data_IF_157143083864
#
_entry.id   IF_157143083864
#
_cell.length_a   1.000
_cell.length_b   1.000
_cell.length_c   1.000
_cell.angle_alpha   90.00
_cell.angle_beta   90.00
_cell.angle_gamma   90.00
#
_symmetry.space_group_name_H-M   'P 1'
#
loop_
_entity.id
_entity.type
_entity.pdbx_description
1 polymer ?
#
# COMPACT_ATOMS: atom_id res chain seq x y z
N UNK A 1 1.79 -4.96 -17.74
CA UNK A 1 1.66 -3.76 -17.24
C UNK A 1 2.98 -4.47 -16.15
N UNK A 2 3.56 -4.09 -15.21
CA UNK A 2 4.25 -4.34 -14.29
C UNK A 2 3.17 -5.01 -13.39
N UNK A 3 2.39 -5.35 -12.78
CA UNK A 3 1.50 -5.86 -11.79
C UNK A 3 1.35 -7.08 -12.92
N UNK A 4 1.45 -7.17 -13.43
CA UNK A 4 1.24 -8.62 -14.83
C UNK A 4 2.04 -9.29 -14.73
N UNK A 5 3.42 -8.68 -14.76
CA UNK A 5 4.73 -9.58 -14.65
C UNK A 5 4.76 -9.62 -13.36
N UNK A 6 4.64 -8.98 -12.40
CA UNK A 6 4.48 -9.12 -10.71
C UNK A 6 3.82 -10.59 -10.24
N UNK A 7 2.39 -11.28 -10.93
CA UNK A 7 1.93 -12.06 -10.64
C UNK A 7 2.67 -12.94 -11.45
N UNK A 8 2.99 -13.17 -12.09
CA UNK A 8 4.00 -14.28 -13.19
C UNK A 8 4.85 -15.03 -12.75
N UNK A 9 5.40 -14.25 -11.84
CA UNK A 9 6.69 -14.00 -11.15
C UNK A 9 6.73 -14.56 -10.17
N UNK A 10 5.75 -14.55 -9.02
CA UNK A 10 5.59 -15.05 -7.70
C UNK A 10 5.10 -16.53 -7.67
N UNK A 11 5.61 -17.38 -6.55
CA UNK A 11 5.13 -18.75 -6.82
C UNK A 11 5.49 -19.38 -5.19
N UNK A 12 4.40 -19.17 -4.61
CA UNK A 12 2.88 -19.51 -4.98
C UNK A 12 2.29 -18.23 -5.22
N UNK A 13 1.44 -18.26 -6.63
CA UNK A 13 0.63 -16.75 -7.16
C UNK A 13 -0.32 -16.40 -6.28
N UNK A 14 0.42 -15.13 -5.32
CA UNK A 14 -0.46 -14.29 -4.52
C UNK A 14 -2.03 -14.29 -4.64
N UNK A 15 -2.91 -13.77 -4.03
CA UNK A 15 -4.51 -13.64 -3.95
C UNK A 15 -4.57 -12.14 -4.65
N UNK A 16 -3.56 -11.57 -4.46
CA UNK A 16 -3.58 -10.03 -4.59
C UNK A 16 -2.20 -9.25 -4.53
N UNK A 17 -1.99 -8.83 -5.45
CA UNK A 17 -0.52 -7.77 -5.85
C UNK A 17 -1.04 -6.03 -5.50
N UNK A 18 0.00 -5.54 -4.80
CA UNK A 18 -0.20 -4.41 -4.79
C UNK A 18 1.61 -3.14 -4.93
N UNK A 19 1.32 -2.09 -5.82
CA UNK A 19 2.83 -1.16 -5.54
C UNK A 19 2.72 -0.41 -4.34
N UNK A 20 4.36 -0.90 -3.96
CA UNK A 20 4.74 0.16 -2.95
C UNK A 20 5.81 1.09 -3.33
N UNK A 21 5.92 2.12 -2.34
CA UNK A 21 7.09 3.35 -2.34
C UNK A 21 7.56 3.75 -1.21
N UNK A 22 8.82 4.34 -1.55
CA UNK A 22 9.77 4.53 -0.28
C UNK A 22 9.20 5.72 0.16
N UNK A 23 8.58 5.95 1.46
CA UNK A 23 8.45 7.20 1.77
C UNK A 23 9.38 8.26 2.38
N UNK A 24 8.75 9.66 1.69
CA UNK A 24 9.99 10.76 2.60
C UNK A 24 9.62 10.83 3.70
N UNK A 25 10.71 11.67 4.57
CA UNK A 25 10.38 12.00 5.99
C UNK A 25 8.99 12.69 6.35
N UNK A 26 9.17 13.73 5.54
CA UNK A 26 7.96 14.91 5.70
C UNK A 26 5.95 14.03 5.69
N UNK A 27 5.94 12.87 5.16
CA UNK A 27 4.64 12.50 4.86
C UNK A 27 4.50 11.27 5.67
N UNK A 28 5.67 10.36 6.79
CA UNK A 28 5.07 9.43 7.72
C UNK A 28 4.49 9.64 8.43
N UNK A 29 4.32 10.54 9.32
CA UNK A 29 3.15 10.65 10.33
C UNK A 29 1.67 11.68 9.72
N UNK A 30 1.50 11.37 8.21
CA UNK A 30 0.59 11.86 7.60
C UNK A 30 -0.43 11.01 7.39
N UNK A 31 -1.96 11.10 8.12
CA UNK A 31 -2.77 10.20 7.97
C UNK A 31 -3.19 9.89 6.31
N UNK A 32 -2.93 10.72 5.85
CA UNK A 32 -3.66 10.58 4.40
C UNK A 32 -2.74 9.98 3.38
N UNK A 33 -1.42 9.76 3.83
CA UNK A 33 -0.93 8.80 3.69
C UNK A 33 -0.85 7.30 4.08
N UNK A 34 -1.19 6.30 3.03
CA UNK A 34 -0.90 4.89 4.19
C UNK A 34 -0.20 4.72 3.48
N UNK A 35 0.70 4.06 5.32
CA UNK A 35 1.44 2.80 5.44
C UNK A 35 1.45 1.58 5.49
N UNK A 36 2.40 0.84 5.05
CA UNK A 36 2.67 -0.32 4.89
C UNK A 36 3.60 -1.20 5.57
N UNK A 37 3.44 -2.19 6.25
CA UNK A 37 4.72 -2.86 6.76
C UNK A 37 4.81 -4.34 5.81
N UNK A 38 6.29 -4.30 5.69
CA UNK A 38 6.55 -5.78 4.94
C UNK A 38 7.46 -6.52 5.63
N UNK A 39 7.02 -8.20 5.15
CA UNK A 39 7.61 -9.00 5.71
C UNK A 39 8.98 -9.09 4.94
N UNK A 40 9.78 -9.87 5.03
CA UNK A 40 10.92 -10.04 4.29
C UNK A 40 10.65 -11.09 2.99
N UNK A 41 9.65 -11.14 2.46
CA UNK A 41 9.55 -11.98 1.15
C UNK A 41 8.48 -11.24 0.66
N UNK A 42 8.57 -9.99 1.07
CA UNK A 42 7.73 -8.44 0.36
C UNK A 42 5.91 -8.99 0.78
N UNK A 43 5.68 -9.38 1.46
CA UNK A 43 4.16 -9.62 1.67
C UNK A 43 3.85 -8.19 2.69
N UNK A 44 2.94 -8.06 2.42
CA UNK A 44 2.30 -6.49 3.29
C UNK A 44 1.70 -7.59 4.56
N UNK A 45 2.30 -6.90 5.70
CA UNK A 45 2.18 -7.80 7.05
C UNK A 45 0.02 -6.91 7.37
N UNK A 46 0.69 -5.42 7.14
CA UNK A 46 -0.53 -4.70 7.75
C UNK A 46 -0.34 -3.11 6.71
N UNK A 47 -1.65 -2.66 6.61
CA UNK A 47 -2.03 -1.52 6.20
C UNK A 47 -2.41 -0.38 6.99
N UNK A 48 -2.06 0.83 7.63
CA UNK A 48 -2.54 1.86 8.66
C UNK A 48 -2.42 3.35 8.23
N UNK A 49 -3.19 4.22 7.99
CA UNK A 49 -3.04 5.51 8.74
C UNK A 49 -1.98 5.98 9.21
N UNK A 50 -1.95 5.24 10.68
CA UNK A 50 -0.75 5.67 11.45
C UNK A 50 0.41 5.10 10.70
N UNK A 51 1.91 6.08 11.54
CA UNK A 51 3.27 5.44 11.06
C UNK A 51 3.45 4.45 11.73
N UNK A 52 4.11 3.26 10.91
CA UNK A 52 3.84 1.93 11.16
C UNK A 52 5.39 1.47 10.56
N UNK A 53 6.52 0.77 11.36
CA UNK A 53 6.46 0.52 12.27
C UNK A 53 6.81 1.64 13.40
N UNK A 54 6.41 1.50 14.91
CA UNK A 54 6.79 2.76 16.11
C UNK A 54 8.01 2.60 16.09
N UNK A 55 9.04 3.51 16.37
CA UNK A 55 10.50 3.48 16.82
C UNK A 55 10.29 4.04 18.14
N UNK A 56 10.91 2.82 19.11
CA UNK A 56 10.90 2.57 20.53
C UNK A 56 11.67 3.74 20.85
N UNK A 57 11.86 4.26 21.58
CA UNK A 57 12.92 5.20 22.54
C UNK A 57 13.37 6.75 21.84
N UNK A 58 12.82 6.76 20.51
CA UNK A 58 13.41 7.76 19.60
C UNK A 58 12.08 8.84 18.87
N UNK A 59 12.51 10.01 18.92
CA UNK A 59 11.44 11.36 18.43
C UNK A 59 11.00 10.37 17.14
N UNK A 60 8.89 10.88 17.02
CA UNK A 60 8.67 10.78 15.99
C UNK A 60 9.61 11.59 14.66
N UNK A 61 9.95 12.67 15.06
CA UNK A 61 10.60 13.52 13.66
C UNK A 61 11.80 12.75 13.33
N UNK A 62 12.34 11.43 14.15
CA UNK A 62 13.59 10.98 13.70
C UNK A 62 13.69 9.59 12.75
N UNK A 63 12.33 9.09 13.23
CA UNK A 63 11.59 7.72 13.18
C UNK A 63 12.64 7.16 11.31
N UNK A 64 12.26 8.25 10.59
CA UNK A 64 12.95 8.00 9.13
C UNK A 64 14.60 7.53 9.07
N UNK A 65 15.38 7.76 10.34
CA UNK A 65 16.40 7.36 10.16
C UNK A 65 17.34 6.21 10.72
N UNK A 66 15.95 5.46 11.32
CA UNK A 66 15.83 4.08 11.76
C UNK A 66 15.64 2.94 11.11
N UNK A 67 14.59 3.14 9.78
CA UNK A 67 14.02 2.64 9.50
C UNK A 67 13.41 3.22 7.54
N UNK A 68 13.10 2.07 7.15
CA UNK A 68 12.27 2.63 5.81
C UNK A 68 11.05 2.38 6.07
N UNK A 69 10.04 3.46 6.01
CA UNK A 69 8.92 3.61 5.63
C UNK A 69 8.31 3.68 4.14
N UNK A 70 7.43 2.58 4.16
CA UNK A 70 6.56 2.05 2.73
C UNK A 70 5.23 2.75 2.74
N UNK A 71 4.98 3.48 1.49
CA UNK A 71 3.58 4.36 1.25
C UNK A 71 2.80 3.53 0.13
N UNK A 72 1.40 3.39 0.35
CA UNK A 72 0.76 2.15 -0.47
C UNK A 72 0.01 2.93 -1.51
N UNK A 73 0.55 2.36 -2.76
CA UNK A 73 -0.69 2.71 -4.29
C UNK A 73 -1.48 2.21 -3.91
N UNK A 74 -2.71 2.50 -4.38
CA UNK A 74 -4.22 2.06 -4.23
C UNK A 74 -4.79 1.42 -5.23
N UNK A 75 -3.58 0.65 -5.95
CA UNK A 75 -3.80 -0.25 -7.17
C UNK A 75 -3.22 -1.43 -6.89
N UNK A 76 -4.24 -2.59 -8.07
CA UNK A 76 -4.25 -4.00 -7.34
C UNK A 76 -4.59 -4.59 -8.45
N UNK A 77 -4.00 -5.86 -8.80
CA UNK A 77 -3.90 -6.85 -9.08
C UNK A 77 -4.73 -7.94 -8.61
N UNK A 78 -5.57 -8.59 -9.15
CA UNK A 78 -6.79 -9.39 -7.70
C UNK A 78 -6.69 -10.72 -9.30
N UNK A 79 -6.06 -11.78 -8.30
CA UNK A 79 -6.39 -13.23 -9.05
C UNK A 79 -7.97 -13.22 -9.17
N UNK A 80 -8.18 -14.06 -10.28
CA UNK A 80 -9.69 -14.17 -10.64
C UNK A 80 -10.54 -15.03 -9.45
N UNK A 81 -10.00 -15.65 -9.16
CA UNK A 81 -10.69 -16.89 -7.76
C UNK A 81 -11.11 -15.55 -6.61
N UNK A 82 -10.34 -15.06 -6.64
CA UNK A 82 -10.27 -13.74 -4.91
C UNK A 82 -11.29 -12.47 -5.35
N UNK A 83 -11.21 -12.12 -6.63
CA UNK A 83 -11.91 -10.90 -7.21
C UNK A 83 -13.16 -12.01 -7.23
N UNK A 84 -13.83 -12.94 -7.05
CA UNK A 84 -15.33 -13.57 -7.39
C UNK A 84 -15.74 -13.05 -6.34
N UNK A 85 -14.80 -13.87 -5.04
CA UNK A 85 -15.67 -13.82 -3.79
C UNK A 85 -15.46 -12.92 -2.81
N UNK A 86 -15.14 -11.44 -3.43
CA UNK A 86 -14.81 -10.06 -3.05
C UNK A 86 -15.95 -9.97 -2.15
N UNK A 87 -17.43 -9.77 -2.72
CA UNK A 87 -18.65 -9.39 -2.11
C UNK A 87 -18.83 -10.75 -0.81
N UNK A 88 -18.34 -11.66 -0.75
CA UNK A 88 -18.57 -12.86 0.51
C UNK A 88 -17.56 -13.10 1.28
N UNK A 89 -16.49 -11.95 1.53
CA UNK A 89 -15.59 -11.64 2.59
C UNK A 89 -16.28 -11.33 3.80
N UNK A 90 -16.15 -12.00 5.28
CA UNK A 90 -16.40 -11.69 6.21
C UNK A 90 -16.37 -9.92 6.52
N UNK A 91 -17.43 -9.39 7.06
CA UNK A 91 -17.11 -8.13 7.84
C UNK A 91 -15.54 -7.58 8.69
N UNK A 92 -15.31 -6.46 8.32
CA UNK A 92 -13.93 -6.28 8.39
C UNK A 92 -13.65 -4.91 9.58
N UNK A 93 -13.79 -5.33 10.79
CA UNK A 93 -13.72 -4.03 11.50
C UNK A 93 -12.50 -3.12 11.87
N UNK A 94 -11.04 -3.64 10.95
CA UNK A 94 -9.90 -3.02 10.76
C UNK A 94 -10.01 -1.97 9.68
N UNK A 95 -11.21 -2.63 8.21
CA UNK A 95 -11.17 -1.80 7.49
C UNK A 95 -12.09 -0.35 7.91
N UNK A 96 -13.14 -0.89 8.60
CA UNK A 96 -14.39 0.15 9.19
C UNK A 96 -13.47 1.29 10.24
N UNK A 97 -12.77 1.00 10.84
CA UNK A 97 -11.79 1.80 11.47
C UNK A 97 -10.57 2.84 10.48
N UNK A 98 -10.10 1.89 10.03
CA UNK A 98 -8.86 2.45 8.79
C UNK A 98 -9.50 3.34 7.91
N UNK A 99 -10.63 2.62 7.02
CA UNK A 99 -10.70 3.20 6.02
C UNK A 99 -10.19 3.18 4.91
N UNK A 100 -10.10 1.89 4.85
CA UNK A 100 -8.97 0.96 4.00
C UNK A 100 -9.60 -0.40 3.99
N UNK A 101 -9.98 -0.59 2.55
CA UNK A 101 -10.62 -1.75 1.70
C UNK A 101 -10.03 -2.86 1.93
N UNK A 102 -8.61 -3.16 1.47
CA UNK A 102 -7.23 -3.61 1.51
C UNK A 102 -7.64 -4.55 2.83
N UNK A 103 -7.87 -3.72 4.27
CA UNK A 103 -7.86 -4.84 5.13
C UNK A 103 -8.51 -6.30 5.25
N UNK A 104 -9.32 -5.71 4.48
CA UNK A 104 -10.66 -6.88 4.67
C UNK A 104 -10.04 -8.12 3.90
N UNK A 105 -9.18 -8.01 3.18
CA UNK A 105 -8.09 -9.29 2.75
C UNK A 105 -7.56 -9.80 3.93
N UNK A 106 -6.59 -8.97 4.54
CA UNK A 106 -5.68 -9.10 5.30
C UNK A 106 -6.94 -10.03 6.37
N UNK A 107 -8.12 -9.63 7.08
CA UNK A 107 -8.50 -10.33 8.23
C UNK A 107 -9.46 -11.34 7.89
N UNK A 108 -9.60 -11.49 6.74
CA UNK A 108 -9.95 -12.98 5.63
C UNK A 108 -8.79 -14.22 5.61
N UNK A 109 -7.61 -13.78 5.93
CA UNK A 109 -5.94 -14.56 5.42
C UNK A 109 -5.71 -14.31 4.19
N UNK A 110 -6.30 -13.86 3.24
CA UNK A 110 -5.30 -13.38 1.92
C UNK A 110 -3.76 -13.27 2.20
N UNK A 111 -3.30 -13.23 1.47
CA UNK A 111 -2.02 -12.90 1.21
C UNK A 111 -1.84 -11.73 -0.29
N UNK A 112 -1.46 -10.60 0.46
CA UNK A 112 -1.14 -9.46 -0.68
C UNK A 112 0.28 -9.43 -0.93
N UNK A 113 0.94 -9.62 -1.59
CA UNK A 113 2.18 -9.65 -2.41
C UNK A 113 2.23 -8.02 -2.14
N UNK A 114 3.22 -7.43 -2.63
CA UNK A 114 3.84 -6.03 -2.92
C UNK A 114 5.11 -6.01 -3.88
N UNK A 115 5.32 -5.28 -4.61
CA UNK A 115 6.78 -4.66 -5.24
C UNK A 115 6.81 -3.07 -5.26
N UNK A 116 8.06 -3.00 -5.15
CA UNK A 116 9.00 -1.55 -5.03
C UNK A 116 8.48 -1.12 -6.45
N UNK A 117 7.95 0.61 -6.68
CA UNK A 117 7.73 1.23 -7.31
C UNK A 117 8.74 2.57 -7.28
N UNK A 118 9.55 3.30 -8.13
CA UNK A 118 10.28 4.64 -7.86
C UNK A 118 9.02 5.32 -8.22
N UNK A 119 9.71 6.67 -7.51
CA UNK A 119 8.64 7.59 -7.45
C UNK A 119 6.99 7.87 -6.41
N UNK A 120 6.73 9.38 -6.05
CA UNK A 120 5.39 9.69 -5.31
C UNK A 120 4.44 8.89 -6.30
N UNK A 121 3.57 8.30 -5.87
CA UNK A 121 2.18 7.93 -6.09
C UNK A 121 1.73 8.90 -5.95
N UNK A 122 0.92 9.43 -7.32
CA UNK A 122 0.06 10.62 -7.64
C UNK A 122 -1.32 9.88 -7.26
N UNK A 123 -1.98 10.19 -5.99
CA UNK A 123 -3.15 10.09 -5.55
C UNK A 123 -3.55 11.35 -5.89
N UNK A 124 -4.74 11.05 -6.86
CA UNK A 124 -5.39 12.66 -6.82
C UNK A 124 -7.03 12.72 -6.24
N UNK A 125 -6.77 13.24 -5.08
CA UNK A 125 -7.59 13.38 -4.18
C UNK A 125 -7.90 15.25 -3.92
N UNK A 126 -7.18 15.83 -4.90
CA UNK A 126 -7.07 17.28 -4.43
C UNK A 126 -7.39 17.47 -6.34
N UNK A 127 -7.57 19.01 -6.31
CA UNK A 127 -7.57 20.08 -7.47
C UNK A 127 -5.98 20.32 -7.86
N UNK A 128 -5.50 20.45 -7.02
CA UNK A 128 -3.97 20.25 -6.57
C UNK A 128 -3.35 18.92 -7.50
N UNK A 129 -3.23 18.11 -7.00
CA UNK A 129 -3.18 17.01 -7.55
C UNK A 129 -3.41 16.48 -8.71
N UNK A 130 -4.66 16.69 -9.14
CA UNK A 130 -5.35 16.81 -10.37
C UNK A 130 -4.65 17.28 -11.29
N UNK A 131 -4.02 18.47 -11.18
CA UNK A 131 -3.19 19.45 -12.02
C UNK A 131 -1.83 18.79 -12.30
N UNK A 132 -1.01 18.31 -11.35
CA UNK A 132 -0.11 17.68 -11.07
C UNK A 132 0.15 16.72 -11.84
N UNK A 133 -0.84 15.66 -11.69
CA UNK A 133 -1.09 14.65 -12.52
C UNK A 133 -0.89 14.68 -14.54
N UNK A 134 -1.61 15.51 -14.39
CA UNK A 134 -1.89 16.60 -16.08
C UNK A 134 -0.79 16.74 -16.25
N UNK A 135 -0.22 17.40 -15.51
CA UNK A 135 1.17 18.01 -16.04
C UNK A 135 1.99 16.74 -16.24
N UNK A 136 2.17 15.78 -15.70
CA UNK A 136 3.01 14.66 -15.56
C UNK A 136 2.27 14.01 -16.89
N UNK A 137 1.35 13.32 -17.05
CA UNK A 137 0.82 12.76 -18.59
C UNK A 137 0.98 13.61 -19.59
N UNK A 138 1.32 14.83 -19.38
CA UNK A 138 0.98 15.69 -20.76
C UNK A 138 3.06 15.81 -21.13
N UNK A 139 3.82 15.30 -20.52
CA UNK A 139 5.65 15.27 -20.59
C UNK A 139 5.35 14.31 -20.89
N UNK A 140 4.85 12.92 -20.89
CA UNK A 140 4.86 11.92 -21.51
C UNK A 140 4.98 11.71 -23.09
#
# INVERSE_FOLDING_TARGET
SAMAAEFGRLDPVPAVVTPVYRLKSETIHNPAVVKTLLAHDGRALYFSRSAIPHVRDVDPSEWHQHTSYWGHVGMYGFRGDVLTIWDQLPASPLEDLERLEQLRLIEAGYTIATFVVEGTSLSVDTPEQLEEARLLAGAA
#
